data_IF_284441038981
#
_entry.id   IF_284441038981
#
_cell.length_a   1.000
_cell.length_b   1.000
_cell.length_c   1.000
_cell.angle_alpha   90.00
_cell.angle_beta   90.00
_cell.angle_gamma   90.00
#
_symmetry.space_group_name_H-M   'P 1'
#
loop_
_entity.id
_entity.type
_entity.pdbx_description
1 polymer ?
#
# COMPACT_ATOMS: atom_id res chain seq x y z
N UNK A 1 -25.03 49.62 13.67
CA UNK A 1 -23.68 49.79 12.87
C UNK A 1 -22.60 48.91 12.98
N UNK A 2 -22.24 47.74 12.87
CA UNK A 2 -22.41 46.99 12.35
C UNK A 2 -20.86 46.96 11.90
N UNK A 3 -19.70 46.34 12.23
CA UNK A 3 -19.44 45.67 11.56
C UNK A 3 -18.29 44.50 12.31
N UNK A 4 -18.69 43.13 12.54
CA UNK A 4 -18.24 41.52 12.74
C UNK A 4 -17.07 41.53 12.07
N UNK A 5 -16.03 41.47 12.95
CA UNK A 5 -14.73 39.92 12.61
C UNK A 5 -14.48 39.17 13.65
N UNK A 6 -15.50 38.21 13.98
CA UNK A 6 -14.76 37.44 14.44
C UNK A 6 -14.12 36.08 13.57
N UNK A 7 -13.22 35.64 14.32
CA UNK A 7 -12.15 34.84 13.38
C UNK A 7 -12.47 34.17 14.61
N UNK A 8 -13.37 32.69 14.65
CA UNK A 8 -13.47 31.68 15.52
C UNK A 8 -13.21 30.66 13.99
N UNK A 9 -12.14 30.17 13.48
CA UNK A 9 -11.95 28.72 13.33
C UNK A 9 -12.80 28.07 13.39
N UNK A 10 -14.09 27.32 13.12
CA UNK A 10 -15.13 26.54 13.60
C UNK A 10 -14.13 24.82 13.82
N UNK A 11 -14.23 24.07 15.05
CA UNK A 11 -13.41 23.29 15.48
C UNK A 11 -14.33 21.83 14.91
N UNK A 12 -15.55 22.56 13.70
CA UNK A 12 -16.34 21.65 13.44
C UNK A 12 -15.83 20.92 11.70
N UNK A 13 -14.56 20.75 11.79
CA UNK A 13 -13.96 20.29 10.62
C UNK A 13 -13.54 18.65 10.96
N UNK A 14 -14.39 18.26 12.00
CA UNK A 14 -14.21 16.94 12.58
C UNK A 14 -14.66 15.81 12.39
N UNK A 15 -15.27 16.34 11.12
CA UNK A 15 -16.04 14.94 10.04
C UNK A 15 -15.59 14.86 9.01
N UNK A 16 -13.90 14.93 8.31
CA UNK A 16 -13.53 14.10 7.48
C UNK A 16 -13.94 13.00 7.57
N UNK A 17 -15.17 12.70 6.39
CA UNK A 17 -15.22 11.43 6.12
C UNK A 17 -15.06 9.76 7.23
N UNK A 18 -15.49 9.85 8.43
CA UNK A 18 -15.28 8.53 9.16
C UNK A 18 -15.73 7.34 8.03
N UNK A 19 -16.33 7.15 6.76
CA UNK A 19 -16.83 6.50 6.04
C UNK A 19 -16.86 6.52 4.74
N UNK A 20 -15.59 7.40 4.27
CA UNK A 20 -14.73 6.87 3.66
C UNK A 20 -14.87 5.59 3.59
N UNK A 21 -14.98 4.30 2.63
CA UNK A 21 -14.26 3.06 2.96
C UNK A 21 -12.78 3.02 2.25
N UNK A 22 -11.95 2.84 3.35
CA UNK A 22 -10.81 2.53 3.92
C UNK A 22 -10.50 1.55 2.27
N UNK A 23 -10.26 1.76 1.23
CA UNK A 23 -9.86 1.03 -0.32
C UNK A 23 -8.63 1.19 0.00
N UNK A 24 -8.37 0.00 -0.25
CA UNK A 24 -7.26 -0.47 0.50
C UNK A 24 -5.35 -0.06 -0.69
N UNK A 25 -6.20 0.76 -0.90
CA UNK A 25 -4.70 1.91 -1.65
C UNK A 25 -3.72 1.12 -1.36
N UNK A 26 -3.02 0.32 -2.37
CA UNK A 26 -2.30 -0.30 -2.82
C UNK A 26 -0.83 0.31 -2.05
N UNK A 27 -0.51 0.04 -1.16
CA UNK A 27 0.80 0.55 -0.26
C UNK A 27 1.97 1.01 -1.45
N UNK A 28 2.58 2.31 -1.18
CA UNK A 28 3.74 2.95 -2.30
C UNK A 28 4.73 1.49 -2.48
N UNK A 29 5.09 1.44 -4.02
CA UNK A 29 6.34 0.30 -3.89
C UNK A 29 7.64 1.17 -3.20
N UNK A 30 8.26 0.34 -2.42
CA UNK A 30 9.60 0.76 -1.60
C UNK A 30 10.76 0.60 -2.77
N UNK A 31 10.35 -0.60 -3.64
CA UNK A 31 11.45 -0.60 -4.37
C UNK A 31 11.17 -2.00 -5.40
N UNK A 32 11.76 -2.47 -6.25
CA UNK A 32 11.80 -4.19 -7.28
C UNK A 32 12.75 -4.78 -6.50
N UNK A 33 12.36 -5.88 -6.49
CA UNK A 33 12.96 -7.35 -6.55
C UNK A 33 12.64 -8.11 -7.52
N UNK A 34 13.20 -9.28 -8.29
CA UNK A 34 13.43 -10.15 -9.43
C UNK A 34 14.02 -11.32 -7.96
N UNK A 35 13.13 -12.56 -8.20
CA UNK A 35 12.73 -13.78 -7.88
C UNK A 35 14.60 -14.68 -8.69
N UNK A 36 15.35 -14.69 -7.98
CA UNK A 36 16.42 -15.46 -8.75
C UNK A 36 16.31 -17.01 -8.93
N UNK A 37 14.95 -17.67 -8.62
CA UNK A 37 14.48 -19.12 -8.42
C UNK A 37 13.26 -19.12 -8.24
N UNK A 38 12.45 -19.96 -8.56
CA UNK A 38 11.31 -20.59 -8.39
C UNK A 38 11.17 -20.64 -6.79
N UNK A 39 9.74 -20.07 -6.66
CA UNK A 39 9.22 -20.51 -5.59
C UNK A 39 7.65 -20.90 -5.72
N UNK A 40 7.75 -22.00 -4.97
CA UNK A 40 6.17 -22.65 -4.89
C UNK A 40 5.54 -22.46 -3.68
N UNK A 41 4.68 -21.45 -3.81
CA UNK A 41 3.72 -21.28 -2.11
C UNK A 41 3.48 -22.27 -1.73
N UNK A 42 3.26 -22.60 -0.59
CA UNK A 42 2.90 -23.34 -0.01
C UNK A 42 2.38 -23.31 1.63
N UNK A 43 2.14 -21.84 1.81
CA UNK A 43 1.84 -21.04 2.65
C UNK A 43 1.04 -19.89 2.60
N UNK A 44 -0.22 -20.14 3.23
CA UNK A 44 -1.08 -18.69 3.45
C UNK A 44 -0.29 -17.72 3.70
N UNK A 45 -0.89 -16.61 1.92
CA UNK A 45 0.34 -15.36 2.37
C UNK A 45 1.21 -15.44 1.79
N UNK A 46 1.89 -16.12 0.69
CA UNK A 46 2.81 -16.32 0.27
C UNK A 46 2.62 -16.76 -1.53
N UNK A 47 3.17 -15.63 -2.33
CA UNK A 47 2.80 -15.78 -3.78
C UNK A 47 3.97 -16.53 -4.26
N UNK A 48 3.41 -17.30 -5.37
CA UNK A 48 4.31 -18.49 -5.95
C UNK A 48 5.00 -17.33 -7.19
N UNK A 49 6.16 -17.62 -7.37
CA UNK A 49 7.44 -16.48 -8.25
C UNK A 49 8.18 -17.36 -8.97
N UNK A 50 7.93 -17.07 -10.28
CA UNK A 50 9.35 -17.83 -11.70
C UNK A 50 10.89 -17.21 -11.40
N UNK A 51 11.45 -18.34 -11.98
CA UNK A 51 12.79 -17.48 -12.22
C UNK A 51 12.86 -16.18 -13.37
N UNK A 52 13.32 -15.52 -12.47
CA UNK A 52 13.85 -13.92 -13.38
C UNK A 52 11.98 -13.07 -13.22
N UNK A 53 11.53 -13.58 -12.43
CA UNK A 53 9.86 -12.66 -12.10
C UNK A 53 10.31 -11.56 -11.29
N UNK A 54 9.52 -10.58 -11.83
CA UNK A 54 9.79 -9.10 -11.11
C UNK A 54 8.50 -8.73 -10.36
N UNK A 55 8.67 -8.11 -9.19
CA UNK A 55 7.98 -7.65 -8.60
C UNK A 55 8.25 -6.00 -7.45
N UNK A 56 7.26 -5.86 -7.14
CA UNK A 56 7.76 -4.27 -6.18
C UNK A 56 7.25 -4.72 -5.35
N UNK A 57 8.52 -4.22 -3.89
CA UNK A 57 8.57 -4.56 -2.76
C UNK A 57 7.48 -3.41 -2.28
N UNK A 58 6.51 -3.86 -1.37
CA UNK A 58 5.89 -2.61 -0.54
C UNK A 58 6.04 -2.54 1.05
N UNK A 59 6.77 -3.64 1.59
CA UNK A 59 7.22 -3.79 2.85
C UNK A 59 8.90 -4.62 3.34
N UNK A 60 9.51 -4.37 3.42
CA UNK A 60 10.49 -4.51 3.83
C UNK A 60 10.64 -5.29 4.96
N UNK A 61 11.79 -6.46 5.11
CA UNK A 61 12.08 -7.61 6.01
C UNK A 61 12.14 -6.61 7.44
N UNK A 62 11.09 -6.93 8.47
CA UNK A 62 11.66 -6.20 9.96
C UNK A 62 12.66 -7.53 11.15
N UNK A 63 13.25 -8.29 10.24
CA UNK A 63 13.59 -9.54 10.85
C UNK A 63 13.10 -10.19 11.50
N UNK A 64 12.17 -10.78 10.77
CA UNK A 64 11.51 -12.14 10.91
C UNK A 64 11.64 -13.00 9.43
N UNK A 65 12.19 -12.84 8.41
CA UNK A 65 12.83 -13.07 7.06
C UNK A 65 11.85 -13.10 6.30
N UNK A 66 11.05 -12.28 6.48
CA UNK A 66 9.61 -12.33 4.83
C UNK A 66 10.59 -10.74 4.64
N UNK A 67 9.39 -10.36 3.28
CA UNK A 67 9.31 -9.16 2.75
C UNK A 67 8.03 -9.62 1.99
N UNK A 68 7.15 -8.07 2.32
CA UNK A 68 5.73 -8.31 0.87
C UNK A 68 6.13 -7.82 -0.12
N UNK A 69 5.82 -8.25 -1.06
CA UNK A 69 6.07 -7.94 -2.34
C UNK A 69 4.54 -7.87 -3.45
N UNK A 70 4.04 -7.28 -3.93
CA UNK A 70 3.51 -7.38 -5.42
C UNK A 70 3.78 -7.64 -6.72
N UNK A 71 2.54 -8.41 -6.81
CA UNK A 71 2.80 -8.67 -8.57
C UNK A 71 2.81 -7.21 -9.29
N UNK A 72 3.88 -7.05 -10.16
CA UNK A 72 3.64 -5.75 -11.32
C UNK A 72 2.44 -5.52 -11.71
N UNK A 73 1.14 -4.85 -12.13
CA UNK A 73 0.16 -5.11 -12.80
C UNK A 73 0.73 -4.81 -14.18
N UNK A 74 0.54 -6.35 -14.72
CA UNK A 74 0.87 -6.35 -16.14
C UNK A 74 -0.48 -6.30 -16.43
N UNK A 75 -1.06 -4.98 -17.07
CA UNK A 75 -1.80 -5.01 -17.95
C UNK A 75 -1.70 -5.50 -19.55
N UNK A 76 -1.99 -7.12 -19.36
CA UNK A 76 -2.00 -7.92 -20.33
C UNK A 76 -2.93 -6.95 -21.84
N UNK A 77 -2.76 -6.26 -22.59
CA UNK A 77 -3.29 -6.07 -23.79
C UNK A 77 -3.54 -7.63 -24.72
#
# INVERSE_FOLDING_TARGET
ISTSHLSLHDPDAEFADADAPEFDEPLPALGTAKALYVFEAQSEGSIPMGENEEFEVVELDQGDGWTRVRRRDHEEE
#
